data_IF_544649591043
#
_entry.id   IF_544649591043
#
_cell.length_a   1.000
_cell.length_b   1.000
_cell.length_c   1.000
_cell.angle_alpha   90.00
_cell.angle_beta   90.00
_cell.angle_gamma   90.00
#
_symmetry.space_group_name_H-M   'P 1'
#
loop_
_entity.id
_entity.type
_entity.pdbx_description
1 polymer ?
#
# COMPACT_ATOMS: atom_id res chain seq x y z
N UNK A 1 17.19 -4.59 -0.79
CA UNK A 1 16.68 -5.57 0.56
C UNK A 1 15.06 -5.47 0.18
N UNK A 2 14.77 -6.96 0.26
CA UNK A 2 13.41 -7.27 0.24
C UNK A 2 12.88 -7.13 1.18
N UNK A 3 11.47 -6.19 0.97
CA UNK A 3 10.78 -6.00 2.36
C UNK A 3 9.54 -6.56 2.44
N UNK A 4 8.61 -7.08 1.16
CA UNK A 4 7.38 -7.84 1.16
C UNK A 4 7.23 -8.47 0.03
N UNK A 5 6.55 -9.46 -0.07
CA UNK A 5 6.08 -10.57 -1.26
C UNK A 5 4.95 -11.27 -1.63
N UNK A 6 4.91 -11.65 -2.47
CA UNK A 6 3.92 -12.13 -2.09
C UNK A 6 3.64 -13.61 -3.77
N UNK A 7 3.07 -14.31 -4.16
CA UNK A 7 2.68 -14.98 -4.81
C UNK A 7 1.58 -15.16 -5.24
N UNK A 8 1.09 -15.15 -6.47
CA UNK A 8 -0.02 -15.52 -7.51
C UNK A 8 -0.11 -16.95 -8.24
N UNK A 9 -0.69 -17.81 -7.77
CA UNK A 9 -0.77 -18.52 -8.28
C UNK A 9 -1.76 -18.65 -9.43
N UNK A 10 -2.16 -19.12 -10.74
CA UNK A 10 -3.29 -18.82 -11.85
C UNK A 10 -3.26 -19.95 -12.84
N UNK A 11 -4.41 -19.72 -13.19
CA UNK A 11 -4.84 -20.70 -14.16
C UNK A 11 -3.49 -19.89 -15.72
N UNK A 12 -2.97 -20.81 -16.37
CA UNK A 12 -2.19 -20.22 -17.87
C UNK A 12 -3.44 -19.53 -18.81
N UNK A 13 -3.07 -18.90 -19.38
CA UNK A 13 -4.07 -18.25 -20.21
C UNK A 13 -4.98 -18.82 -21.59
N UNK A 14 -4.47 -20.23 -21.98
CA UNK A 14 -5.31 -21.19 -22.28
C UNK A 14 -6.25 -22.10 -21.94
N UNK A 15 -5.80 -21.93 -20.58
CA UNK A 15 -6.20 -23.66 -19.52
C UNK A 15 -7.99 -23.20 -19.72
N UNK A 16 -8.71 -24.02 -19.94
CA UNK A 16 -10.20 -24.34 -19.69
C UNK A 16 -10.65 -24.04 -18.60
N UNK A 17 -9.97 -24.07 -17.35
CA UNK A 17 -10.01 -23.69 -16.07
C UNK A 17 -10.04 -22.34 -15.43
N UNK A 18 -10.59 -21.76 -15.03
CA UNK A 18 -10.35 -20.07 -14.46
C UNK A 18 -10.08 -20.52 -12.83
N UNK A 19 -8.58 -20.30 -12.59
CA UNK A 19 -8.08 -20.81 -10.68
C UNK A 19 -7.53 -19.76 -10.62
N UNK A 20 -7.38 -19.43 -8.95
CA UNK A 20 -6.38 -18.61 -8.68
C UNK A 20 -6.10 -19.11 -6.99
N UNK A 21 -4.93 -19.14 -6.72
CA UNK A 21 -4.45 -19.79 -5.46
C UNK A 21 -3.56 -18.47 -4.59
N UNK A 22 -3.15 -18.04 -3.66
CA UNK A 22 -1.91 -17.72 -3.42
C UNK A 22 -0.83 -19.04 -3.03
N UNK A 23 0.15 -18.32 -3.06
CA UNK A 23 1.61 -19.14 -2.33
C UNK A 23 2.37 -18.67 -1.52
N UNK A 24 3.73 -18.32 -1.25
CA UNK A 24 4.59 -17.46 0.02
C UNK A 24 3.78 -16.14 0.16
N UNK A 25 3.92 -15.49 0.99
CA UNK A 25 3.02 -13.89 1.47
C UNK A 25 3.99 -13.99 2.90
N UNK A 26 4.58 -12.93 2.33
CA UNK A 26 5.56 -11.92 3.52
C UNK A 26 4.95 -10.66 3.02
N UNK A 27 3.79 -10.24 3.90
CA UNK A 27 3.31 -9.12 4.09
C UNK A 27 2.88 -8.17 5.60
N UNK A 28 4.32 -7.66 5.77
CA UNK A 28 4.60 -6.61 6.82
C UNK A 28 3.24 -6.04 6.78
N UNK A 29 2.09 -5.91 7.72
CA UNK A 29 0.99 -4.84 7.83
C UNK A 29 1.40 -3.97 8.72
N UNK A 30 2.21 -3.67 10.27
CA UNK A 30 2.07 -3.25 11.01
C UNK A 30 3.02 -2.17 11.16
N UNK A 31 3.11 -0.92 11.09
CA UNK A 31 1.47 -0.19 11.51
C UNK A 31 1.39 0.14 10.23
N UNK A 32 -0.14 -0.13 10.43
CA UNK A 32 -1.21 -0.56 8.90
C UNK A 32 -0.77 0.90 7.94
N UNK A 33 -0.95 1.54 7.22
CA UNK A 33 -1.10 -0.35 6.11
C UNK A 33 0.17 -0.67 5.81
N UNK A 34 1.16 -0.46 6.18
CA UNK A 34 2.54 -0.96 5.94
C UNK A 34 2.82 -1.02 4.72
N UNK A 35 4.55 -2.26 4.31
CA UNK A 35 4.92 -1.96 3.74
C UNK A 35 4.12 -3.23 1.94
N UNK A 36 3.54 -4.39 3.15
CA UNK A 36 2.25 -5.16 2.81
C UNK A 36 1.02 -4.94 2.17
N UNK A 37 0.72 -3.48 2.76
CA UNK A 37 -0.66 -3.45 2.30
C UNK A 37 -0.14 -2.16 0.94
N UNK A 38 0.71 -1.62 1.05
CA UNK A 38 1.83 -0.92 -0.33
C UNK A 38 1.84 -1.55 -1.24
N UNK A 39 2.29 -2.80 -1.34
CA UNK A 39 3.05 -3.82 -1.86
C UNK A 39 1.28 -4.26 -2.64
N UNK A 40 0.51 -4.82 -1.99
CA UNK A 40 -1.05 -5.00 -2.31
C UNK A 40 -2.00 -3.85 -3.66
N UNK A 41 -1.82 -2.81 -2.64
CA UNK A 41 -2.23 -1.94 -3.57
C UNK A 41 -1.49 -1.67 -4.62
N UNK A 42 -0.43 -1.73 -5.26
CA UNK A 42 0.70 -1.49 -5.98
C UNK A 42 0.39 -2.40 -7.74
N UNK A 43 0.00 -3.82 -6.86
CA UNK A 43 -0.22 -5.04 -7.80
C UNK A 43 -1.83 -4.15 -8.43
N UNK A 44 -2.70 -4.07 -7.13
CA UNK A 44 -4.27 -3.82 -8.01
C UNK A 44 -4.13 -2.04 -9.06
N UNK A 45 -3.14 -1.54 -8.38
CA UNK A 45 -3.12 -0.24 -9.13
C UNK A 45 -2.26 -0.04 -10.77
N UNK A 46 -1.61 -1.50 -10.55
CA UNK A 46 -0.59 -1.88 -11.75
C UNK A 46 -1.70 -2.52 -12.98
N UNK A 47 -2.63 -3.39 -12.35
CA UNK A 47 -3.25 -4.16 -13.67
C UNK A 47 -4.51 -3.84 -13.46
N UNK A 48 -5.18 -2.94 -12.09
CA UNK A 48 -6.87 -2.98 -12.76
C UNK A 48 -7.23 -2.19 -14.26
N UNK A 49 -5.98 -0.68 -14.67
CA UNK A 49 -6.52 -0.64 -16.13
C UNK A 49 -6.52 -1.88 -16.96
N UNK A 50 -5.97 -2.69 -17.04
CA UNK A 50 -6.17 -4.30 -17.63
C UNK A 50 -7.35 -4.97 -17.33
N UNK A 51 -8.18 -4.38 -16.63
CA UNK A 51 -9.40 -5.24 -16.45
C UNK A 51 -10.84 -4.34 -16.84
N UNK A 52 -11.96 -5.16 -17.40
CA UNK A 52 -12.77 -4.84 -18.36
C UNK A 52 -13.34 -4.02 -17.07
N UNK A 53 -14.57 -2.37 -17.63
CA UNK A 53 -14.90 -1.97 -16.80
C UNK A 53 -16.22 -2.20 -16.37
N UNK A 54 -17.14 -3.12 -17.04
CA UNK A 54 -18.31 -4.12 -17.02
C UNK A 54 -17.74 -4.97 -15.15
N UNK A 55 -16.78 -5.12 -15.35
CA UNK A 55 -16.30 -6.30 -13.71
C UNK A 55 -15.94 -5.19 -12.58
N UNK A 56 -16.00 -4.09 -12.63
CA UNK A 56 -15.65 -2.89 -11.57
C UNK A 56 -16.27 -3.06 -10.59
N UNK A 57 -17.12 -3.10 -10.74
CA UNK A 57 -18.48 -3.16 -9.85
C UNK A 57 -18.44 -4.60 -9.29
N UNK A 58 -18.30 -5.62 -9.36
CA UNK A 58 -18.28 -7.20 -8.26
C UNK A 58 -16.55 -6.87 -7.82
N UNK A 59 -16.34 -6.40 -8.72
CA UNK A 59 -14.22 -6.51 -7.82
C UNK A 59 -14.58 -5.44 -6.40
N UNK A 60 -14.73 -4.15 -6.65
CA UNK A 60 -15.56 -3.75 -5.39
C UNK A 60 -16.12 -4.17 -4.03
N UNK A 61 -17.33 -4.87 -4.82
CA UNK A 61 -17.63 -6.25 -4.18
C UNK A 61 -17.17 -7.23 -3.25
N UNK A 62 -16.49 -7.47 -3.91
CA UNK A 62 -15.53 -8.65 -3.22
C UNK A 62 -14.36 -8.04 -2.54
N UNK A 63 -13.93 -6.53 -2.69
CA UNK A 63 -12.87 -6.22 -1.47
C UNK A 63 -13.85 -5.69 -0.63
N UNK A 64 -15.55 -5.16 -0.52
CA UNK A 64 -15.82 -4.98 0.66
C UNK A 64 -16.56 -6.01 1.30
N UNK A 65 -16.64 -7.29 0.80
CA UNK A 65 -16.86 -8.74 1.11
C UNK A 65 -15.44 -8.32 2.54
N UNK A 66 -14.14 -8.81 1.69
CA UNK A 66 -13.34 -9.00 2.24
C UNK A 66 -12.91 -8.47 3.69
N UNK A 67 -13.12 -6.94 3.36
CA UNK A 67 -13.00 -5.94 4.03
C UNK A 67 -13.64 -6.05 5.43
N UNK A 68 -14.83 -6.38 5.71
CA UNK A 68 -15.59 -7.12 6.47
C UNK A 68 -15.97 -8.27 7.22
N UNK A 69 -15.09 -9.26 6.22
CA UNK A 69 -14.38 -10.79 6.69
C UNK A 69 -15.79 -11.61 6.43
N UNK A 70 -16.83 -10.84 5.69
CA UNK A 70 -17.97 -12.05 4.99
C UNK A 70 -16.99 -13.40 4.31
N UNK A 71 -17.48 -14.36 4.61
CA UNK A 71 -17.56 -15.67 3.46
C UNK A 71 -17.58 -15.21 2.50
N UNK A 72 -16.86 -15.49 1.14
CA UNK A 72 -16.66 -15.26 -0.26
C UNK A 72 -16.78 -16.46 -0.79
N UNK A 73 -18.20 -16.75 -1.39
CA UNK A 73 -19.03 -17.80 -2.42
C UNK A 73 -18.23 -17.73 -3.13
N UNK A 74 -17.67 -19.32 -3.43
CA UNK A 74 -16.74 -19.64 -5.08
C UNK A 74 -17.77 -20.18 -5.93
N UNK A 75 -17.75 -19.56 -7.18
CA UNK A 75 -16.71 -18.80 -7.89
C UNK A 75 -16.80 -17.19 -8.21
N UNK A 76 -15.66 -16.71 -7.76
CA UNK A 76 -15.95 -14.92 -7.88
C UNK A 76 -15.31 -14.50 -9.12
N UNK A 77 -16.10 -13.58 -9.85
CA UNK A 77 -15.60 -13.21 -11.32
C UNK A 77 -14.50 -13.99 -12.10
N UNK A 78 -15.54 -15.13 -12.27
CA UNK A 78 -15.70 -16.46 -12.80
C UNK A 78 -14.11 -17.03 -12.80
N UNK A 79 -13.49 -16.56 -11.99
CA UNK A 79 -12.59 -17.47 -11.03
C UNK A 79 -12.65 -18.28 -9.74
N UNK A 80 -12.06 -19.43 -9.68
CA UNK A 80 -12.18 -20.60 -8.42
C UNK A 80 -10.70 -19.87 -7.47
N UNK A 81 -10.87 -19.31 -6.54
CA UNK A 81 -10.06 -19.81 -5.24
C UNK A 81 -9.78 -21.31 -4.92
N UNK A 82 -8.77 -21.48 -5.17
CA UNK A 82 -8.38 -22.91 -4.29
C UNK A 82 -6.97 -22.82 -3.93
N UNK A 83 -6.75 -24.06 -2.61
CA UNK A 83 -4.96 -24.23 -2.02
C UNK A 83 -4.42 -25.10 -3.44
N UNK A 84 -5.10 -25.73 -4.27
CA UNK A 84 -4.02 -26.70 -5.13
C UNK A 84 -3.41 -25.83 -6.08
N UNK A 85 -2.13 -25.91 -6.36
CA UNK A 85 -1.28 -25.09 -7.40
C UNK A 85 -1.02 -26.33 -8.70
N UNK A 86 -0.94 -27.22 -8.57
CA UNK A 86 -0.75 -28.22 -9.49
C UNK A 86 -1.49 -27.85 -11.13
N UNK A 87 -0.50 -27.39 -11.78
CA UNK A 87 -0.66 -27.44 -13.34
C UNK A 87 -0.97 -25.49 -13.63
N UNK A 88 -0.80 -24.66 -12.29
CA UNK A 88 -0.84 -22.95 -12.15
C UNK A 88 0.61 -22.56 -12.27
N UNK A 89 0.78 -21.75 -13.80
CA UNK A 89 1.35 -20.38 -13.60
C UNK A 89 1.73 -19.74 -11.92
N UNK A 90 2.87 -19.06 -11.55
CA UNK A 90 3.04 -18.84 -10.90
C UNK A 90 3.95 -17.22 -11.12
N UNK A 91 3.09 -16.09 -10.55
CA UNK A 91 3.54 -14.39 -10.76
C UNK A 91 4.17 -14.06 -9.23
N UNK A 92 4.97 -13.80 -9.15
CA UNK A 92 5.38 -13.33 -7.70
C UNK A 92 5.64 -11.55 -7.79
N UNK A 93 5.20 -11.27 -6.91
CA UNK A 93 5.06 -9.42 -6.48
C UNK A 93 5.66 -9.35 -5.21
N UNK A 94 6.94 -8.12 -5.73
CA UNK A 94 8.00 -7.96 -4.70
C UNK A 94 8.19 -6.57 -4.48
N UNK A 95 7.99 -5.80 -3.01
CA UNK A 95 8.41 -4.37 -3.04
C UNK A 95 10.38 -4.68 -2.36
N UNK A 96 11.44 -3.79 -3.00
CA UNK A 96 12.34 -3.60 -2.58
C UNK A 96 12.68 -2.36 -1.80
N UNK A 97 13.59 -2.34 -1.63
CA UNK A 97 14.48 -0.74 -1.22
C UNK A 97 15.79 -1.12 -1.60
N UNK A 98 16.77 0.43 -2.17
CA UNK A 98 18.03 0.14 -2.13
C UNK A 98 18.52 1.22 -1.00
N UNK A 99 17.49 1.95 -0.15
CA UNK A 99 18.23 2.46 1.44
C UNK A 99 17.32 3.87 1.42
N UNK A 100 16.81 4.48 0.04
CA UNK A 100 16.23 5.63 -0.04
C UNK A 100 15.52 5.58 -0.58
N UNK A 101 14.68 4.64 -1.62
CA UNK A 101 13.92 4.65 -2.83
C UNK A 101 13.37 3.34 -2.70
N UNK A 102 11.72 2.76 -2.94
CA UNK A 102 11.13 2.15 -2.80
C UNK A 102 10.64 1.80 -4.40
N UNK A 103 11.26 0.27 -4.91
CA UNK A 103 10.85 0.08 -6.23
C UNK A 103 9.54 -1.27 -5.95
N UNK A 104 8.91 -1.90 -7.18
CA UNK A 104 8.03 -2.30 -6.98
C UNK A 104 8.70 -3.76 -8.56
N UNK A 105 8.35 -4.54 -8.22
CA UNK A 105 9.12 -6.05 -9.14
C UNK A 105 7.79 -7.19 -9.20
N UNK A 106 7.06 -6.41 -10.60
CA UNK A 106 5.92 -7.79 -11.06
C UNK A 106 6.27 -8.55 -11.69
N UNK A 107 6.77 -10.18 -11.45
CA UNK A 107 6.94 -11.20 -12.53
C UNK A 107 5.86 -12.01 -12.70
N UNK A 108 5.52 -12.29 -13.69
CA UNK A 108 4.64 -13.10 -14.13
C UNK A 108 4.38 -12.49 -15.34
N UNK A 109 3.10 -14.25 -16.18
CA UNK A 109 2.21 -13.92 -16.92
C UNK A 109 0.50 -13.98 -16.93
N UNK A 110 -0.02 -14.00 -15.74
CA UNK A 110 -1.40 -13.78 -15.31
C UNK A 110 -2.03 -12.56 -16.20
N UNK A 111 -3.29 -13.02 -16.15
CA UNK A 111 -4.64 -11.36 -16.75
C UNK A 111 -4.42 -10.87 -15.28
N UNK A 112 -4.40 -9.19 -15.82
CA UNK A 112 -4.74 -8.40 -14.54
C UNK A 112 -5.93 -8.42 -13.52
N UNK A 113 -6.57 -9.38 -13.95
CA UNK A 113 -7.76 -9.55 -13.12
C UNK A 113 -7.86 -10.58 -12.24
N UNK A 114 -6.77 -11.37 -12.60
CA UNK A 114 -5.90 -12.74 -11.69
C UNK A 114 -5.01 -12.03 -10.62
N UNK A 115 -4.57 -11.19 -11.13
CA UNK A 115 -3.34 -10.21 -9.84
C UNK A 115 -4.14 -9.68 -9.23
N UNK A 116 -5.14 -9.04 -9.78
CA UNK A 116 -6.13 -7.99 -8.60
C UNK A 116 -7.09 -9.28 -7.71
N UNK A 117 -7.18 -10.18 -7.98
CA UNK A 117 -7.70 -11.61 -7.09
C UNK A 117 -7.07 -11.67 -6.63
N UNK A 118 -5.54 -11.91 -6.74
CA UNK A 118 -4.73 -12.66 -5.80
C UNK A 118 -4.00 -11.17 -4.56
N UNK A 119 -4.19 -10.08 -4.93
CA UNK A 119 -4.11 -9.40 -3.94
C UNK A 119 -5.35 -9.20 -3.23
N UNK A 120 -6.02 -9.35 -3.63
CA UNK A 120 -7.69 -9.13 -2.96
C UNK A 120 -7.83 -10.14 -1.55
N UNK A 121 -7.65 -11.31 -1.94
CA UNK A 121 -7.31 -12.52 -1.27
C UNK A 121 -6.20 -12.53 -0.68
N UNK A 122 -5.30 -12.12 -0.94
CA UNK A 122 -3.77 -11.60 0.36
C UNK A 122 -4.29 -10.80 1.43
N UNK A 123 -4.95 -9.85 1.21
CA UNK A 123 -5.84 -8.83 2.06
C UNK A 123 -6.48 -9.55 3.46
N UNK A 124 -7.23 -10.39 2.78
CA UNK A 124 -7.86 -11.47 3.31
C UNK A 124 -6.97 -12.07 4.31
N UNK A 125 -5.69 -12.51 3.73
CA UNK A 125 -4.58 -12.70 5.51
C UNK A 125 -4.76 -12.16 5.95
N UNK A 126 -4.43 -10.89 5.85
CA UNK A 126 -4.00 -9.79 7.34
C UNK A 126 -5.27 -9.78 8.74
N UNK A 127 -4.75 -9.73 9.17
CA UNK A 127 -5.65 -9.10 10.30
C UNK A 127 -6.28 -8.32 10.22
N UNK A 128 -7.69 -8.50 10.79
CA UNK A 128 -8.69 -7.44 10.77
C UNK A 128 -8.79 -6.05 11.13
N UNK A 129 -7.55 -5.45 11.76
CA UNK A 129 -7.38 -4.40 11.63
C UNK A 129 -6.46 -3.82 10.56
N UNK A 130 -5.65 -4.55 10.38
CA UNK A 130 -5.42 -3.64 9.42
C UNK A 130 -5.49 -3.94 7.85
N UNK A 131 -6.60 -5.19 7.59
CA UNK A 131 -7.28 -5.01 6.78
C UNK A 131 -8.55 -4.03 6.78
N UNK A 132 -8.72 -3.57 7.65
CA UNK A 132 -9.96 -2.53 7.26
C UNK A 132 -9.29 -0.71 6.92
N UNK A 133 -7.82 -1.26 7.50
CA UNK A 133 -7.04 0.25 7.11
C UNK A 133 -6.46 -0.01 5.55
N UNK A 134 -6.59 -0.99 5.23
CA UNK A 134 -6.01 -1.42 3.67
C UNK A 134 -6.72 -1.85 2.82
N UNK A 135 -8.04 -2.08 2.90
CA UNK A 135 -9.17 -1.98 2.45
C UNK A 135 -9.55 -0.95 1.29
N UNK A 136 -10.02 0.81 1.74
CA UNK A 136 -9.70 1.68 1.49
C UNK A 136 -8.76 2.11 0.24
N UNK A 137 -7.48 1.63 1.16
CA UNK A 137 -6.24 2.32 -0.02
C UNK A 137 -6.28 1.17 -1.21
N UNK A 138 -6.41 0.27 -1.11
CA UNK A 138 -6.73 -0.85 -2.47
C UNK A 138 -8.30 0.11 -3.55
N UNK A 139 -9.39 0.65 -2.69
CA UNK A 139 -10.43 1.02 -3.70
C UNK A 139 -9.51 2.21 -4.10
N UNK A 140 -8.73 3.09 -3.83
CA UNK A 140 -8.04 4.10 -4.15
C UNK A 140 -6.78 3.64 -5.43
N UNK A 141 -6.32 2.60 -4.96
CA UNK A 141 -5.30 2.45 -6.04
C UNK A 141 -6.18 1.84 -6.79
N UNK A 142 -6.88 0.95 -7.12
CA UNK A 142 -8.20 0.86 -8.26
C UNK A 142 -8.36 1.91 -9.44
N UNK A 143 -8.19 3.08 -8.98
CA UNK A 143 -8.24 4.62 -10.29
C UNK A 143 -7.10 4.77 -10.02
N UNK A 144 -6.13 4.29 -9.63
CA UNK A 144 -4.79 4.85 -9.70
C UNK A 144 -4.88 5.15 -11.18
N UNK A 145 -4.14 6.06 -11.61
CA UNK A 145 -3.41 6.56 -13.28
C UNK A 145 -1.92 6.67 -13.19
N UNK A 146 -1.24 6.21 -13.54
CA UNK A 146 0.41 6.87 -13.80
C UNK A 146 1.17 5.85 -13.17
N UNK A 147 2.65 6.66 -13.02
CA UNK A 147 3.45 5.55 -12.49
C UNK A 147 3.23 5.22 -11.33
N UNK A 148 4.25 4.07 -11.00
CA UNK A 148 4.16 3.43 -9.59
C UNK A 148 5.37 3.85 -8.69
N UNK A 149 5.35 5.47 -8.57
CA UNK A 149 6.56 5.87 -7.92
C UNK A 149 6.37 6.78 -6.98
N UNK A 150 6.69 7.79 -6.08
CA UNK A 150 6.55 8.49 -5.23
C UNK A 150 5.10 9.13 -4.66
N UNK A 151 5.06 9.21 -6.26
CA UNK A 151 3.42 9.90 -6.37
C UNK A 151 2.45 8.81 -5.55
N UNK A 152 2.39 7.60 -6.18
CA UNK A 152 1.56 6.88 -6.03
C UNK A 152 1.48 6.23 -4.59
N UNK A 153 2.93 6.62 -3.83
CA UNK A 153 3.00 5.65 -2.35
C UNK A 153 2.83 7.28 -1.16
N UNK A 154 2.77 7.97 -2.04
CA UNK A 154 2.25 9.32 -1.13
C UNK A 154 1.27 9.53 -1.29
N UNK A 155 0.56 8.88 -2.46
CA UNK A 155 -1.46 8.99 -2.04
C UNK A 155 -1.90 8.03 -1.55
N UNK A 156 -1.38 6.66 -1.66
CA UNK A 156 -1.67 5.30 -1.00
C UNK A 156 -1.43 6.03 0.62
N UNK A 157 -0.57 6.36 0.95
CA UNK A 157 0.01 6.75 2.64
C UNK A 157 -0.94 7.68 3.37
N UNK A 158 -1.56 8.55 2.30
CA UNK A 158 -2.19 9.53 2.79
C UNK A 158 -1.89 11.25 2.80
N UNK A 159 -0.52 10.98 2.19
CA UNK A 159 0.39 12.33 2.09
C UNK A 159 1.87 12.77 2.70
N UNK A 160 1.84 11.47 3.16
CA UNK A 160 3.56 10.58 3.43
C UNK A 160 4.75 10.77 2.20
N UNK A 161 5.48 11.65 2.58
CA UNK A 161 6.83 11.52 1.48
C UNK A 161 7.43 9.54 1.17
N UNK A 162 7.54 9.11 0.19
CA UNK A 162 7.81 7.90 -0.23
C UNK A 162 8.81 7.01 0.65
N UNK A 163 9.17 7.75 1.33
CA UNK A 163 10.44 7.15 2.05
C UNK A 163 10.32 5.84 3.23
N UNK A 164 11.48 5.28 2.91
CA UNK A 164 11.43 3.89 3.65
C UNK A 164 11.15 3.96 4.81
N UNK A 165 11.47 4.91 5.45
CA UNK A 165 11.16 5.15 6.85
C UNK A 165 9.85 5.80 7.62
N UNK A 166 9.12 6.38 6.48
CA UNK A 166 8.28 6.86 6.58
C UNK A 166 6.83 5.73 6.46
N UNK A 167 7.46 4.91 5.72
CA UNK A 167 6.41 3.64 5.54
C UNK A 167 6.59 2.22 6.82
N UNK A 168 8.19 2.19 7.20
CA UNK A 168 8.24 0.96 8.12
C UNK A 168 8.09 1.39 9.51
N UNK A 169 8.57 2.46 10.11
CA UNK A 169 8.31 3.38 11.30
C UNK A 169 7.93 4.86 11.28
N UNK A 170 6.74 5.13 10.57
CA UNK A 170 5.87 6.52 10.48
C UNK A 170 6.00 7.32 12.18
N UNK A 171 6.49 6.54 13.22
CA UNK A 171 6.70 7.34 14.15
C UNK A 171 7.97 8.13 14.53
N UNK A 172 9.00 7.12 14.13
CA UNK A 172 10.38 7.30 14.01
C UNK A 172 10.58 8.09 13.35
N UNK A 173 10.10 8.39 12.14
CA UNK A 173 9.88 9.55 10.86
C UNK A 173 9.64 10.56 11.23
N UNK A 174 8.26 10.88 11.91
CA UNK A 174 7.39 11.93 12.43
C UNK A 174 8.33 12.95 13.31
N UNK A 175 8.68 12.23 14.70
CA UNK A 175 10.22 12.65 15.39
C UNK A 175 10.79 13.32 15.19
N UNK A 176 11.85 12.81 13.67
CA UNK A 176 12.88 12.90 13.12
C UNK A 176 12.59 14.06 12.03
N UNK A 177 11.30 14.27 11.95
CA UNK A 177 11.01 15.46 10.79
C UNK A 177 10.50 16.85 11.65
N UNK A 178 10.02 16.30 12.85
CA UNK A 178 10.06 17.70 13.63
C UNK A 178 10.85 17.87 14.70
N UNK A 179 12.40 17.23 14.54
CA UNK A 179 13.30 17.47 15.34
C UNK A 179 13.35 16.95 17.01
N UNK A 180 12.67 15.75 16.87
CA UNK A 180 12.96 15.49 18.24
C UNK A 180 14.66 14.88 18.57
N UNK A 181 14.95 14.64 19.63
CA UNK A 181 15.49 14.07 19.91
C UNK A 181 15.61 12.42 20.13
N UNK A 182 16.66 11.35 19.26
CA UNK A 182 16.39 9.97 19.33
C UNK A 182 16.31 9.85 20.73
N UNK A 183 15.57 8.80 20.82
CA UNK A 183 14.96 7.87 22.12
C UNK A 183 13.64 8.75 22.63
N UNK A 184 13.13 10.00 22.26
CA UNK A 184 11.68 9.96 22.08
C UNK A 184 10.80 9.15 21.92
N UNK A 185 10.00 8.85 22.72
CA UNK A 185 8.75 7.87 22.76
C UNK A 185 7.19 8.38 22.60
N UNK A 186 7.07 9.01 23.33
CA UNK A 186 5.24 9.57 23.41
C UNK A 186 5.83 11.18 23.61
N UNK A 187 6.26 12.51 23.14
CA UNK A 187 6.29 13.50 23.12
C UNK A 187 4.76 14.40 23.47
N UNK A 188 4.60 15.20 24.09
CA UNK A 188 3.85 15.89 24.82
C UNK A 188 3.40 16.24 23.08
N UNK A 189 2.00 16.91 23.42
CA UNK A 189 1.25 16.94 22.35
C UNK A 189 1.71 18.30 22.34
N UNK A 190 1.14 19.38 23.50
CA UNK A 190 1.54 20.68 23.36
C UNK A 190 2.90 20.96 22.59
N UNK A 191 4.03 19.73 22.44
CA UNK A 191 5.44 20.36 21.84
C UNK A 191 5.66 19.78 20.56
N UNK A 192 4.60 19.10 20.23
CA UNK A 192 4.51 18.50 19.17
C UNK A 192 3.72 19.65 18.42
N UNK A 193 3.06 20.44 18.78
CA UNK A 193 2.29 21.55 17.95
C UNK A 193 3.41 22.97 17.70
N UNK A 194 3.91 22.65 19.45
CA UNK A 194 5.25 24.34 19.44
C UNK A 194 5.98 23.72 17.92
N UNK A 195 7.19 22.45 17.70
CA UNK A 195 7.87 22.04 16.74
C UNK A 195 7.63 22.43 15.22
N UNK A 196 6.18 21.89 15.46
CA UNK A 196 5.74 21.94 14.26
C UNK A 196 5.16 23.31 13.51
N UNK A 197 4.66 24.39 14.31
CA UNK A 197 4.37 25.65 13.96
C UNK A 197 5.63 26.07 13.66
N UNK A 198 7.17 26.16 14.39
CA UNK A 198 8.48 25.83 13.87
C UNK A 198 8.91 25.67 12.86
N UNK A 199 8.56 24.32 12.93
CA UNK A 199 9.61 24.43 10.76
C UNK A 199 8.63 24.23 9.81
N UNK A 200 6.90 24.75 10.00
CA UNK A 200 6.47 25.28 9.05
C UNK A 200 6.73 26.78 8.68
N UNK A 201 7.21 27.42 10.06
CA UNK A 201 7.92 28.80 9.48
C UNK A 201 8.77 28.86 9.01
N UNK A 202 10.32 28.00 9.24
CA UNK A 202 11.19 27.85 9.03
C UNK A 202 11.24 27.20 7.67
N UNK A 203 10.22 26.33 6.87
CA UNK A 203 9.95 25.98 5.51
C UNK A 203 9.12 26.72 4.51
N UNK A 204 8.32 28.30 5.21
CA UNK A 204 7.99 29.03 4.67
C UNK A 204 8.35 29.94 3.44
N UNK A 205 8.76 29.75 2.57
CA UNK A 205 8.87 30.36 1.72
C UNK A 205 9.26 32.17 1.85
N UNK A 206 7.99 32.74 2.62
CA UNK A 206 8.17 34.33 3.11
C UNK A 206 9.27 34.37 4.31
N UNK A 207 9.31 33.22 5.17
CA UNK A 207 10.38 33.67 5.58
C UNK A 207 11.84 33.29 5.46
N UNK A 208 11.66 32.66 4.22
CA UNK A 208 13.30 32.26 3.87
C UNK A 208 13.43 31.15 3.43
N UNK A 209 12.59 30.44 3.68
CA UNK A 209 12.48 28.62 2.93
C UNK A 209 12.91 28.71 1.66
N UNK A 210 12.95 27.77 1.20
CA UNK A 210 13.38 27.26 -0.32
C UNK A 210 11.95 26.32 -0.94
N UNK A 211 11.25 27.96 -2.23
CA UNK A 211 10.06 27.61 -2.54
C UNK A 211 9.78 26.39 -3.02
N UNK A 212 10.91 25.69 -3.88
CA UNK A 212 10.69 24.44 -4.48
C UNK A 212 10.89 23.26 -4.02
N UNK A 213 10.97 22.99 -2.55
CA UNK A 213 10.42 21.82 -1.42
C UNK A 213 9.51 22.29 -0.57
N UNK A 214 8.91 23.81 -0.15
CA UNK A 214 8.55 24.11 0.74
C UNK A 214 6.97 23.47 1.06
N UNK A 215 6.37 23.28 -0.33
CA UNK A 215 5.46 22.58 -0.01
C UNK A 215 5.37 21.39 -0.04
N UNK A 216 6.31 20.38 -0.07
CA UNK A 216 6.27 18.97 -0.01
C UNK A 216 6.64 18.88 1.72
N UNK A 217 7.25 19.89 1.84
CA UNK A 217 8.19 19.94 3.59
C UNK A 217 6.70 20.41 4.31
N UNK A 218 5.98 21.14 3.68
CA UNK A 218 4.61 21.78 4.60
C UNK A 218 4.14 20.42 5.14
N UNK A 219 3.68 19.90 3.78
CA UNK A 219 2.76 18.49 3.73
C UNK A 219 3.17 16.96 4.47
N UNK A 220 4.57 17.09 4.92
CA UNK A 220 5.22 16.12 5.27
C UNK A 220 4.78 16.74 6.66
N UNK A 221 5.39 17.98 6.93
CA UNK A 221 4.99 18.17 8.60
C UNK A 221 3.62 17.93 9.37
N UNK A 222 2.23 18.21 7.98
CA UNK A 222 1.26 18.41 8.93
C UNK A 222 1.28 16.86 8.97
N UNK A 223 1.42 15.76 8.05
CA UNK A 223 1.20 14.33 8.38
C UNK A 223 2.11 13.56 9.42
N UNK A 224 3.29 14.12 10.31
CA UNK A 224 4.07 13.80 11.31
C UNK A 224 3.50 14.20 12.44
N UNK A 225 2.73 15.70 12.50
CA UNK A 225 2.10 15.96 13.95
C UNK A 225 0.64 14.88 13.64
N UNK A 226 0.03 14.70 12.54
CA UNK A 226 -1.03 13.77 12.96
C UNK A 226 -0.79 12.62 13.06
N UNK A 227 0.41 12.02 12.78
CA UNK A 227 1.03 10.54 13.54
C UNK A 227 1.50 10.85 15.23
N UNK A 228 1.62 11.97 14.94
CA UNK A 228 2.04 12.03 16.71
C UNK A 228 1.21 12.63 17.50
N UNK A 229 -0.01 12.93 17.59
CA UNK A 229 -0.86 13.52 17.97
C UNK A 229 -2.61 13.14 16.95
N UNK A 230 -3.38 12.07 16.97
CA UNK A 230 -4.15 11.89 16.64
C UNK A 230 -5.13 12.27 17.46
#
# INVERSE_FOLDING_TARGET
MLLAEFEVWHSRPIAPTRRVSLGHLVLPADPAPGVGGLLLGAVVAAHAPGIDDDLAPDVHRLLAEVERGDHVAQPRLRHRYQADRHGLARSVHSLISDGDQLSFEFRGQGSPLQQVLGAIYALERLDATARRVVAPSLRRAYRWRGPLGEAFISSFLGGVSGSFTAVTNPTAWALDLLGFPPGTVKPPKKEVTSRFRLRVRDAHPDAGGDSTVAAKLISDLGEARRILSP
#
